data_IF_631706954760
#
_entry.id   IF_631706954760
#
_cell.length_a   1.000
_cell.length_b   1.000
_cell.length_c   1.000
_cell.angle_alpha   90.00
_cell.angle_beta   90.00
_cell.angle_gamma   90.00
#
_symmetry.space_group_name_H-M   'P 1'
#
loop_
_entity.id
_entity.type
_entity.pdbx_description
1 polymer ?
#
# COMPACT_ATOMS: atom_id res chain seq x y z
N UNK A 1 -10.98 20.72 -12.88
CA UNK A 1 -12.07 21.19 -12.00
C UNK A 1 -12.07 21.92 -11.04
N UNK A 2 -12.29 23.67 -10.79
CA UNK A 2 -12.82 24.61 -10.08
C UNK A 2 -13.80 23.64 -9.58
N UNK A 3 -13.95 24.12 -7.99
CA UNK A 3 -15.48 24.21 -7.61
C UNK A 3 -16.16 25.17 -8.43
N UNK A 4 -17.25 24.08 -8.23
CA UNK A 4 -18.35 24.42 -9.51
C UNK A 4 -18.26 24.11 -11.17
N UNK A 5 -17.20 24.11 -11.64
CA UNK A 5 -17.15 23.90 -12.67
C UNK A 5 -17.51 22.27 -13.07
N UNK A 6 -17.92 22.32 -14.64
CA UNK A 6 -18.00 21.05 -14.90
C UNK A 6 -17.22 20.99 -16.41
N UNK A 7 -16.21 19.73 -16.45
CA UNK A 7 -15.55 19.75 -17.99
C UNK A 7 -15.88 18.67 -18.63
N UNK A 8 -15.38 18.40 -19.52
CA UNK A 8 -15.84 16.71 -20.43
C UNK A 8 -14.17 16.01 -19.89
N UNK A 9 -14.52 15.11 -19.98
CA UNK A 9 -13.51 13.73 -20.07
C UNK A 9 -13.00 13.54 -21.41
N UNK A 10 -11.58 13.52 -21.59
CA UNK A 10 -11.09 12.88 -22.56
C UNK A 10 -11.38 10.81 -22.94
N UNK A 11 -10.93 10.72 -21.93
CA UNK A 11 -11.08 9.26 -21.88
C UNK A 11 -11.35 8.39 -20.48
N UNK A 12 -11.66 7.16 -20.15
CA UNK A 12 -11.84 6.27 -18.61
C UNK A 12 -11.66 5.67 -18.50
N UNK A 13 -10.54 5.13 -17.81
CA UNK A 13 -10.02 3.78 -17.19
C UNK A 13 -10.61 3.33 -15.82
N UNK A 14 -11.00 1.97 -15.79
CA UNK A 14 -10.57 1.30 -14.58
C UNK A 14 -9.52 -0.05 -14.91
N UNK A 15 -8.89 -0.01 -13.50
CA UNK A 15 -7.50 -0.76 -13.44
C UNK A 15 -7.60 -1.17 -12.20
N UNK A 16 -7.15 -2.75 -11.85
CA UNK A 16 -6.95 -3.18 -10.43
C UNK A 16 -5.88 -2.44 -10.04
N UNK A 17 -5.82 -2.48 -8.62
CA UNK A 17 -5.25 -1.32 -8.20
C UNK A 17 -4.56 -2.01 -6.58
N UNK A 18 -4.53 -0.76 -5.35
CA UNK A 18 -3.88 -1.13 -4.44
C UNK A 18 -2.44 -1.75 -3.78
N UNK A 19 -1.96 -0.90 -3.12
CA UNK A 19 -0.48 -0.78 -2.91
C UNK A 19 0.13 -2.42 -2.47
N UNK A 20 -0.57 -2.87 -2.21
CA UNK A 20 -0.79 -4.45 -1.77
C UNK A 20 -0.88 -5.77 -2.64
N UNK A 21 -1.78 -5.16 -3.51
CA UNK A 21 -1.88 -6.36 -4.69
C UNK A 21 -0.92 -5.83 -5.33
N UNK A 22 -0.37 -4.67 -5.76
CA UNK A 22 0.71 -4.04 -6.93
C UNK A 22 2.07 -5.05 -6.86
N UNK A 23 2.05 -4.95 -5.30
CA UNK A 23 3.17 -5.29 -4.82
C UNK A 23 3.94 -6.87 -4.58
N UNK A 24 2.67 -7.58 -4.20
CA UNK A 24 2.08 -8.96 -4.31
C UNK A 24 2.34 -9.61 -5.89
N UNK A 25 1.46 -8.80 -6.58
CA UNK A 25 1.42 -9.59 -8.32
C UNK A 25 2.60 -9.37 -8.60
N UNK A 26 3.52 -8.03 -8.21
CA UNK A 26 4.95 -7.92 -8.92
C UNK A 26 5.83 -9.31 -8.54
N UNK A 27 5.89 -9.43 -6.84
CA UNK A 27 6.48 -10.53 -6.12
C UNK A 27 6.32 -12.00 -7.17
N UNK A 28 4.59 -12.65 -7.12
CA UNK A 28 4.26 -13.58 -8.18
C UNK A 28 5.16 -13.46 -9.81
N UNK A 29 5.03 -12.27 -10.18
CA UNK A 29 5.27 -12.61 -11.59
C UNK A 29 7.14 -12.65 -11.84
N UNK A 30 7.97 -12.09 -10.56
CA UNK A 30 9.22 -12.58 -10.50
C UNK A 30 9.77 -13.90 -9.78
N UNK A 31 8.22 -14.92 -9.31
CA UNK A 31 8.84 -16.35 -9.28
C UNK A 31 8.15 -16.51 -7.92
N UNK A 32 8.34 -15.94 -7.24
CA UNK A 32 7.46 -15.71 -5.82
C UNK A 32 6.58 -16.29 -5.39
N UNK A 33 6.18 -17.19 -4.46
CA UNK A 33 5.02 -17.87 -3.58
C UNK A 33 4.94 -16.74 -2.85
N UNK A 34 3.28 -16.15 -3.42
CA UNK A 34 2.79 -15.17 -2.70
C UNK A 34 1.03 -16.11 -1.67
N UNK A 35 1.57 -14.99 -0.49
CA UNK A 35 -0.53 -15.32 -0.02
C UNK A 35 -0.85 -14.00 0.00
N UNK A 36 -1.60 -13.43 -0.34
CA UNK A 36 -2.13 -12.32 0.18
C UNK A 36 -3.49 -12.25 1.40
N UNK A 37 -2.85 -11.38 2.25
CA UNK A 37 -4.03 -11.00 3.27
C UNK A 37 -5.05 -9.65 3.50
N UNK A 38 -5.97 -9.75 3.11
CA UNK A 38 -6.74 -8.52 2.48
C UNK A 38 -8.03 -8.21 2.95
N UNK A 39 -8.65 -7.16 2.08
CA UNK A 39 -10.24 -6.91 2.58
C UNK A 39 -10.51 -6.48 1.19
N UNK A 40 -11.77 -7.18 0.71
CA UNK A 40 -12.36 -6.69 -0.16
C UNK A 40 -14.08 -6.49 0.13
N UNK A 41 -14.94 -5.91 -0.83
CA UNK A 41 -15.88 -5.46 -0.62
C UNK A 41 -16.66 -6.95 -1.55
N UNK A 42 -18.21 -7.19 -1.03
CA UNK A 42 -18.88 -8.74 -2.00
C UNK A 42 -19.40 -7.63 -2.92
N UNK A 43 -18.82 -6.72 -3.49
CA UNK A 43 -19.11 -5.71 -4.89
C UNK A 43 -18.01 -6.40 -6.18
N UNK A 44 -18.61 -5.37 -7.86
CA UNK A 44 -17.82 -6.45 -8.72
C UNK A 44 -16.75 -6.23 -8.31
N UNK A 45 -16.08 -4.71 -7.94
CA UNK A 45 -14.77 -4.20 -7.95
C UNK A 45 -14.21 -5.16 -7.04
N UNK A 46 -14.54 -6.07 -6.20
CA UNK A 46 -13.81 -6.97 -5.09
C UNK A 46 -13.48 -8.14 -5.69
N UNK A 47 -14.52 -8.75 -7.01
CA UNK A 47 -13.95 -9.61 -8.18
C UNK A 47 -12.92 -8.88 -9.04
N UNK A 48 -13.40 -8.11 -8.86
CA UNK A 48 -11.98 -7.71 -10.35
C UNK A 48 -10.89 -7.40 -10.19
N UNK A 49 -10.99 -6.84 -8.28
CA UNK A 49 -9.21 -7.15 -7.57
C UNK A 49 -8.90 -8.45 -7.22
N UNK A 50 -9.67 -9.35 -7.02
CA UNK A 50 -8.93 -10.62 -7.09
C UNK A 50 -8.43 -11.52 -8.10
N UNK A 51 -9.23 -11.47 -9.15
CA UNK A 51 -9.41 -11.88 -10.53
C UNK A 51 -7.67 -11.99 -11.21
N UNK A 52 -6.75 -11.30 -11.27
CA UNK A 52 -5.88 -10.96 -11.43
C UNK A 52 -4.86 -11.46 -10.93
N UNK A 53 -4.91 -11.53 -9.11
CA UNK A 53 -4.21 -12.18 -7.76
C UNK A 53 -4.03 -13.89 -8.60
N UNK A 54 -5.33 -14.25 -8.77
CA UNK A 54 -5.29 -15.50 -8.43
C UNK A 54 -5.17 -16.01 -10.37
N UNK A 55 -5.12 -15.26 -10.98
CA UNK A 55 -4.41 -15.43 -12.27
C UNK A 55 -3.28 -15.45 -12.56
N UNK A 56 -2.55 -15.07 -11.45
CA UNK A 56 -1.15 -15.21 -11.62
C UNK A 56 -0.37 -16.26 -10.26
N UNK A 57 -1.33 -17.40 -9.68
CA UNK A 57 -1.05 -18.18 -9.12
C UNK A 57 -0.87 -17.95 -7.36
N UNK A 58 -1.47 -16.83 -6.72
CA UNK A 58 -1.34 -16.54 -5.98
C UNK A 58 -2.12 -16.87 -5.17
N UNK A 59 -2.10 -17.02 -3.54
CA UNK A 59 -2.95 -17.66 -2.52
C UNK A 59 -3.74 -16.12 -1.65
N UNK A 60 -4.95 -16.47 -2.31
CA UNK A 60 -5.98 -15.63 -2.17
C UNK A 60 -6.71 -16.01 -1.07
N UNK A 61 -6.95 -17.15 -0.41
CA UNK A 61 -7.89 -17.72 0.48
C UNK A 61 -7.82 -16.62 1.89
N UNK A 62 -6.95 -15.82 2.28
CA UNK A 62 -6.90 -14.83 3.11
C UNK A 62 -7.08 -13.50 2.85
N UNK A 63 -8.03 -13.50 1.59
CA UNK A 63 -8.47 -12.20 1.47
C UNK A 63 -9.70 -12.13 1.71
N UNK A 64 -10.30 -11.53 3.19
CA UNK A 64 -11.68 -11.47 3.79
C UNK A 64 -12.53 -10.56 2.61
N UNK A 65 -14.06 -11.20 2.40
CA UNK A 65 -14.76 -10.53 1.73
C UNK A 65 -16.20 -9.67 2.62
N UNK A 66 -15.87 -8.48 2.64
CA UNK A 66 -16.83 -7.91 3.60
C UNK A 66 -18.34 -7.62 2.82
N UNK A 67 -18.95 -8.39 3.74
CA UNK A 67 -20.35 -7.86 2.78
C UNK A 67 -21.17 -6.60 3.03
N UNK A 68 -21.98 -6.25 2.76
CA UNK A 68 -22.84 -4.73 2.28
C UNK A 68 -21.42 -3.47 2.28
N UNK A 69 -20.42 -3.95 2.61
CA UNK A 69 -19.29 -2.79 2.35
C UNK A 69 -18.67 -2.54 0.87
N UNK A 70 -18.02 -1.53 0.13
CA UNK A 70 -17.57 -1.68 -1.04
C UNK A 70 -16.00 -1.67 -0.65
N UNK A 71 -15.53 -2.49 -1.72
CA UNK A 71 -13.78 -2.26 -1.99
C UNK A 71 -13.50 -0.64 -1.86
N UNK A 72 -12.18 -0.87 -1.83
CA UNK A 72 -11.73 0.21 -1.85
C UNK A 72 -11.36 0.87 -3.43
N UNK A 73 -11.40 2.45 -3.33
CA UNK A 73 -10.98 2.56 -5.06
C UNK A 73 -10.47 3.99 -5.12
N UNK A 74 -9.82 4.05 -5.58
CA UNK A 74 -8.56 5.15 -5.94
C UNK A 74 -9.13 6.05 -7.24
N UNK A 75 -9.85 7.15 -7.24
CA UNK A 75 -10.35 8.30 -8.01
C UNK A 75 -9.06 9.10 -8.68
N UNK A 76 -8.31 8.79 -9.62
CA UNK A 76 -7.79 9.74 -10.04
C UNK A 76 -7.94 10.35 -11.35
N UNK A 77 -7.87 11.44 -11.27
CA UNK A 77 -7.73 12.40 -12.24
C UNK A 77 -6.68 13.59 -13.00
N UNK A 78 -6.42 12.89 -13.93
CA UNK A 78 -5.07 13.29 -14.72
C UNK A 78 -5.44 14.67 -15.53
N UNK A 79 -4.87 15.43 -15.41
CA UNK A 79 -4.87 17.01 -16.08
C UNK A 79 -3.48 16.35 -17.31
N UNK A 80 -3.61 16.64 -18.07
CA UNK A 80 -2.78 16.67 -19.04
C UNK A 80 -2.92 18.07 -20.10
N UNK A 81 -1.80 18.63 -20.34
CA UNK A 81 -1.40 19.63 -21.23
C UNK A 81 0.13 19.51 -21.77
N UNK A 82 -0.09 20.68 -22.43
CA UNK A 82 0.88 20.15 -23.86
C UNK A 82 2.78 20.31 -22.76
N UNK A 83 2.88 20.71 -22.18
CA UNK A 83 3.92 20.79 -20.74
C UNK A 83 4.08 20.15 -19.90
N UNK A 84 2.99 20.16 -18.73
CA UNK A 84 2.85 19.01 -17.60
C UNK A 84 1.80 18.06 -17.69
N UNK A 85 1.56 17.19 -16.94
CA UNK A 85 0.89 15.76 -16.11
C UNK A 85 0.79 16.23 -15.30
N UNK A 86 -0.51 16.22 -14.38
CA UNK A 86 -0.94 16.24 -13.04
C UNK A 86 -1.96 15.45 -12.62
N UNK A 87 -1.63 14.62 -11.52
CA UNK A 87 -2.72 14.20 -11.21
C UNK A 87 -3.75 14.30 -9.63
N UNK A 88 -4.77 13.99 -9.54
CA UNK A 88 -5.54 14.69 -8.38
C UNK A 88 -6.35 13.27 -8.07
N UNK A 89 -5.63 12.46 -6.49
CA UNK A 89 -6.12 11.57 -6.46
C UNK A 89 -7.29 11.69 -5.13
N UNK A 90 -8.29 10.96 -5.12
CA UNK A 90 -8.98 10.68 -3.93
C UNK A 90 -8.89 9.37 -3.58
N UNK A 91 -8.76 9.07 -2.51
CA UNK A 91 -8.94 7.72 -2.11
C UNK A 91 -10.46 7.83 -1.19
N UNK A 92 -10.71 6.52 -1.27
CA UNK A 92 -11.92 6.10 -0.54
C UNK A 92 -11.55 4.26 -0.11
N UNK A 93 -11.30 4.00 0.90
CA UNK A 93 -10.49 3.09 1.21
C UNK A 93 -11.28 1.79 0.85
N UNK A 94 -12.77 1.86 1.67
CA UNK A 94 -13.50 0.76 1.68
C UNK A 94 -13.49 -0.43 2.71
N UNK A 95 -13.26 -1.31 2.43
CA UNK A 95 -13.24 -2.56 2.66
C UNK A 95 -12.10 -2.47 3.91
N UNK A 96 -10.74 -2.05 3.30
CA UNK A 96 -9.57 -1.98 3.59
C UNK A 96 -9.31 -1.59 4.72
N UNK A 97 -10.02 -0.86 5.45
CA UNK A 97 -10.65 -0.07 6.81
C UNK A 97 -11.31 -1.09 7.63
N UNK A 98 -12.06 -2.35 7.12
CA UNK A 98 -12.48 -3.10 7.89
C UNK A 98 -11.89 -4.16 8.40
N UNK A 99 -10.75 -4.44 7.91
CA UNK A 99 -9.51 -5.89 8.12
C UNK A 99 -9.30 -5.83 9.57
N UNK A 100 -9.46 -6.23 10.07
CA UNK A 100 -9.32 -6.68 11.88
C UNK A 100 -8.01 -7.84 11.74
N UNK A 101 -7.39 -7.72 12.77
CA UNK A 101 -6.62 -8.57 13.88
C UNK A 101 -6.79 -9.73 13.88
N UNK A 102 -7.77 -10.15 14.14
CA UNK A 102 -8.83 -11.38 14.51
C UNK A 102 -8.80 -12.25 12.92
N UNK A 103 -8.91 -11.28 11.84
CA UNK A 103 -9.30 -12.19 10.17
C UNK A 103 -7.63 -12.44 10.07
N UNK A 104 -6.51 -12.08 10.76
CA UNK A 104 -5.11 -11.82 9.75
C UNK A 104 -4.48 -13.17 11.04
N UNK A 105 -5.36 -13.87 12.08
CA UNK A 105 -4.26 -14.19 13.06
C UNK A 105 -4.18 -15.37 12.89
N UNK A 106 -4.50 -15.88 12.00
CA UNK A 106 -3.92 -17.19 10.87
C UNK A 106 -2.29 -17.35 10.78
N UNK A 107 -2.13 -16.02 10.66
CA UNK A 107 -0.15 -15.65 10.04
C UNK A 107 0.58 -15.54 11.25
N UNK A 108 -0.38 -15.96 12.63
CA UNK A 108 0.29 -15.81 13.63
C UNK A 108 1.13 -17.32 14.04
N UNK A 109 0.69 -18.30 13.33
CA UNK A 109 0.74 -19.89 13.59
C UNK A 109 1.59 -20.49 12.34
N UNK A 110 1.49 -19.48 11.47
CA UNK A 110 2.10 -20.01 9.92
C UNK A 110 3.11 -19.16 9.28
N UNK A 111 3.46 -17.66 9.97
CA UNK A 111 4.24 -17.08 9.34
C UNK A 111 5.68 -17.14 9.68
N UNK A 112 6.37 -18.27 9.93
CA UNK A 112 7.35 -19.06 10.17
C UNK A 112 8.07 -20.04 9.15
N UNK A 113 6.43 -20.34 8.30
CA UNK A 113 6.88 -20.45 7.04
C UNK A 113 7.32 -19.73 5.81
N UNK A 114 7.34 -18.46 5.89
CA UNK A 114 7.25 -17.48 4.69
C UNK A 114 8.97 -16.52 5.02
N UNK A 115 9.43 -16.53 3.81
CA UNK A 115 10.96 -15.90 4.04
C UNK A 115 10.58 -14.62 4.28
N UNK A 116 9.97 -13.42 4.33
CA UNK A 116 9.20 -12.23 4.06
C UNK A 116 8.28 -12.36 4.61
N UNK A 117 7.49 -10.78 4.76
CA UNK A 117 6.39 -10.19 4.77
C UNK A 117 6.67 -8.49 4.43
N UNK A 118 5.08 -8.13 4.00
CA UNK A 118 5.42 -7.17 3.18
C UNK A 118 4.43 -6.26 3.36
N UNK A 119 4.51 -5.02 3.81
CA UNK A 119 3.18 -4.36 4.30
C UNK A 119 3.66 -2.96 3.66
N UNK A 120 2.01 -2.53 3.54
CA UNK A 120 1.62 -0.98 3.47
C UNK A 120 1.09 -0.18 4.54
N UNK A 121 0.22 0.48 3.79
CA UNK A 121 -0.52 1.91 5.11
C UNK A 121 -1.94 1.98 4.41
N UNK A 122 -2.39 0.42 3.54
CA UNK A 122 -3.87 1.04 3.70
C UNK A 122 -4.58 -0.15 4.10
N UNK A 123 -4.21 -0.71 5.06
CA UNK A 123 -5.10 -1.32 6.25
C UNK A 123 -5.25 -0.71 7.22
N UNK A 124 -5.66 -0.95 8.45
CA UNK A 124 -5.65 -0.30 9.83
C UNK A 124 -4.12 -0.79 10.39
N UNK A 125 -3.90 0.46 11.28
CA UNK A 125 -1.98 -0.13 11.87
C UNK A 125 -1.98 -0.47 12.84
N UNK A 126 -3.25 -0.89 13.38
CA UNK A 126 -3.41 -2.34 14.31
C UNK A 126 -3.53 -3.74 13.90
N UNK A 127 -3.52 -3.81 12.59
CA UNK A 127 -3.79 -4.97 11.53
C UNK A 127 -1.65 -5.27 11.22
N UNK A 128 -1.30 -3.82 11.10
CA UNK A 128 0.21 -4.34 10.26
C UNK A 128 1.26 -4.32 11.55
N UNK A 129 0.73 -3.69 12.65
CA UNK A 129 1.60 -4.11 14.20
C UNK A 129 1.34 -5.83 14.86
N UNK A 130 0.09 -5.95 14.60
CA UNK A 130 0.17 -7.08 14.85
C UNK A 130 1.02 -8.04 14.05
N UNK A 131 0.74 -8.34 13.04
CA UNK A 131 1.61 -8.90 11.95
C UNK A 131 3.16 -8.91 11.95
N UNK A 132 3.46 -7.54 11.84
CA UNK A 132 4.85 -7.19 12.14
C UNK A 132 5.43 -7.74 13.24
N UNK A 133 4.83 -7.63 14.39
CA UNK A 133 5.18 -8.41 15.54
C UNK A 133 5.28 -9.86 15.65
N UNK A 134 4.13 -10.67 15.15
CA UNK A 134 4.45 -12.24 14.74
C UNK A 134 5.37 -12.59 14.03
N UNK A 135 5.73 -11.59 12.42
CA UNK A 135 6.49 -12.36 12.21
C UNK A 135 8.22 -11.70 13.14
N UNK A 136 8.25 -11.00 13.89
CA UNK A 136 9.66 -10.28 14.00
C UNK A 136 9.60 -11.68 15.48
N UNK A 137 9.00 -11.94 15.83
CA UNK A 137 8.91 -13.00 17.46
C UNK A 137 9.17 -14.42 16.38
N UNK A 138 8.91 -14.59 14.94
CA UNK A 138 9.39 -16.18 14.32
C UNK A 138 10.33 -15.82 13.85
N UNK A 139 11.40 -14.41 13.69
CA UNK A 139 12.28 -14.41 13.09
C UNK A 139 12.46 -13.92 11.44
N UNK A 140 11.10 -13.64 11.30
CA UNK A 140 10.81 -13.18 9.44
C UNK A 140 10.78 -12.05 9.51
N UNK A 141 11.45 -11.57 8.28
CA UNK A 141 11.98 -10.20 8.20
C UNK A 141 10.92 -9.62 7.56
N UNK A 142 10.58 -8.01 7.98
CA UNK A 142 9.46 -7.47 7.81
C UNK A 142 10.24 -6.44 6.71
N UNK A 143 9.49 -5.93 5.73
CA UNK A 143 9.10 -4.63 4.47
C UNK A 143 8.23 -3.90 4.55
N UNK A 144 8.57 -2.75 4.93
CA UNK A 144 7.62 -1.51 4.83
C UNK A 144 7.36 -0.43 4.38
N UNK A 145 6.84 -0.81 3.09
CA UNK A 145 6.69 0.52 2.49
C UNK A 145 5.55 1.26 3.03
N UNK A 146 5.97 3.05 3.41
CA UNK A 146 5.28 3.58 4.23
C UNK A 146 4.11 4.55 3.87
N UNK A 147 3.30 3.89 2.60
CA UNK A 147 2.82 4.29 1.70
C UNK A 147 0.92 3.92 1.50
N UNK A 148 0.18 4.68 1.80
CA UNK A 148 0.65 6.51 1.60
C UNK A 148 0.55 7.01 2.92
N UNK A 149 1.86 8.06 3.14
CA UNK A 149 2.31 8.48 3.74
C UNK A 149 1.66 9.11 5.27
N UNK A 150 1.50 8.83 6.46
CA UNK A 150 1.25 8.51 7.17
C UNK A 150 2.57 9.00 8.74
N UNK A 151 2.18 9.38 9.84
CA UNK A 151 3.33 9.75 10.79
C UNK A 151 3.32 8.05 11.70
N UNK A 152 4.43 7.19 11.33
CA UNK A 152 4.62 6.21 12.41
C UNK A 152 5.07 5.97 13.67
N UNK A 153 4.94 5.50 14.12
CA UNK A 153 5.27 5.15 15.92
C UNK A 153 6.46 4.20 15.86
N UNK A 154 7.27 4.44 16.79
CA UNK A 154 8.61 3.94 17.37
C UNK A 154 8.12 2.35 17.31
N UNK A 155 7.06 2.15 17.65
CA UNK A 155 6.57 0.26 18.22
C UNK A 155 6.12 -0.30 16.56
N UNK A 156 5.99 0.58 15.73
CA UNK A 156 5.68 -0.54 14.25
C UNK A 156 7.35 -0.26 13.58
N UNK A 157 7.64 0.57 13.78
CA UNK A 157 9.55 1.08 13.07
C UNK A 157 10.24 0.21 13.93
N UNK A 158 9.87 -0.01 15.31
CA UNK A 158 10.91 -1.29 15.61
C UNK A 158 10.84 -2.78 15.37
N UNK A 159 9.89 -2.90 14.64
CA UNK A 159 9.26 -3.95 14.28
C UNK A 159 9.59 -4.65 12.82
N UNK A 160 9.91 -3.44 12.10
CA UNK A 160 10.29 -3.81 10.78
C UNK A 160 11.86 -3.64 10.24
N UNK A 161 11.86 -4.40 9.53
CA UNK A 161 13.91 -4.89 9.53
C UNK A 161 14.36 -4.13 8.30
N UNK A 162 13.35 -4.00 6.78
CA UNK A 162 13.42 -2.77 5.70
C UNK A 162 12.02 -1.78 5.61
N UNK A 163 12.99 -0.66 5.26
CA UNK A 163 11.66 0.87 5.36
C UNK A 163 12.11 0.97 4.00
N UNK A 164 11.10 1.19 2.63
CA UNK A 164 11.12 1.52 1.55
C UNK A 164 10.29 2.55 1.64
N UNK A 165 10.69 3.78 1.91
CA UNK A 165 9.93 4.78 1.48
C UNK A 165 10.03 5.56 0.44
N UNK A 166 9.06 6.47 -0.50
CA UNK A 166 9.73 7.66 -1.54
C UNK A 166 10.32 8.85 -0.61
N UNK A 167 10.71 9.44 -1.49
CA UNK A 167 11.45 10.84 -0.79
C UNK A 167 10.72 11.20 -0.32
N UNK A 168 9.16 11.84 -0.51
CA UNK A 168 8.15 12.63 0.38
C UNK A 168 8.11 12.19 1.41
N UNK A 169 7.79 10.68 1.32
CA UNK A 169 7.54 9.62 2.64
C UNK A 169 8.42 9.90 3.80
N UNK A 170 9.48 9.62 3.41
CA UNK A 170 11.14 10.02 3.66
C UNK A 170 11.06 11.15 4.43
N UNK A 171 10.53 12.10 3.97
CA UNK A 171 10.91 13.69 4.40
C UNK A 171 9.64 13.73 5.63
N UNK A 172 8.07 13.41 5.29
CA UNK A 172 7.61 13.58 6.45
C UNK A 172 7.59 12.76 7.30
N UNK A 173 8.25 11.46 7.65
CA UNK A 173 8.63 10.79 8.25
C UNK A 173 9.65 10.97 9.87
N UNK A 174 10.52 11.83 9.02
CA UNK A 174 11.82 12.65 9.39
C UNK A 174 11.72 13.73 9.67
N UNK A 175 10.34 14.40 9.05
CA UNK A 175 10.28 16.09 9.27
C UNK A 175 11.62 16.93 9.48
N UNK A 176 12.28 16.37 7.61
CA UNK A 176 13.22 17.02 7.35
C UNK A 176 12.95 17.97 5.96
N UNK A 177 12.57 19.15 5.69
CA UNK A 177 12.87 19.73 4.45
C UNK A 177 13.22 18.85 2.98
N UNK A 178 12.82 18.49 1.77
CA UNK A 178 13.12 17.97 0.83
C UNK A 178 12.60 19.26 -0.75
N UNK A 179 13.88 20.00 -0.91
CA UNK A 179 13.58 21.17 -1.74
C UNK A 179 14.54 20.19 -3.05
N UNK A 180 13.26 20.70 -4.25
CA UNK A 180 13.48 20.51 -5.64
C UNK A 180 14.04 21.14 -6.39
N UNK A 181 14.93 20.93 -7.65
CA UNK A 181 15.33 21.97 -8.77
C UNK A 181 15.02 21.37 -9.65
N UNK A 182 14.74 21.65 -11.05
CA UNK A 182 14.59 21.25 -12.69
C UNK A 182 15.54 19.71 -12.90
N UNK A 183 16.44 18.95 -11.90
CA UNK A 183 16.91 18.11 -11.97
C UNK A 183 16.45 17.04 -10.88
N UNK A 184 15.40 17.37 -10.15
CA UNK A 184 14.82 16.15 -9.05
C UNK A 184 15.41 16.99 -7.40
N UNK A 185 15.30 16.06 -6.74
CA UNK A 185 15.64 16.52 -4.93
C UNK A 185 16.84 17.02 -4.82
N UNK A 186 17.29 17.67 -3.99
CA UNK A 186 18.35 17.94 -4.00
C UNK A 186 19.08 16.59 -2.48
N UNK A 187 20.34 16.20 -3.19
CA UNK A 187 21.34 15.69 -2.75
C UNK A 187 21.45 15.64 -1.33
N UNK A 188 21.80 16.40 -0.64
CA UNK A 188 21.79 17.02 0.32
C UNK A 188 20.88 16.53 1.47
N UNK A 189 19.61 16.78 1.07
CA UNK A 189 18.15 16.69 1.40
C UNK A 189 18.24 15.00 1.93
N UNK A 190 17.91 14.91 0.80
CA UNK A 190 17.86 13.08 0.61
C UNK A 190 18.95 12.36 1.73
N UNK A 191 20.15 13.05 2.06
CA UNK A 191 21.31 12.46 2.56
C UNK A 191 20.90 12.66 3.92
N UNK A 192 20.90 13.95 4.66
CA UNK A 192 20.21 14.10 5.94
C UNK A 192 18.48 13.35 5.78
N UNK A 193 17.80 13.04 5.08
CA UNK A 193 16.97 12.27 5.59
C UNK A 193 17.15 10.55 5.90
N UNK A 194 17.82 10.09 4.69
CA UNK A 194 18.57 8.98 5.02
C UNK A 194 19.10 8.81 5.68
N UNK A 195 19.72 9.31 6.97
CA UNK A 195 20.60 9.70 8.65
C UNK A 195 19.78 9.90 9.18
N UNK A 196 18.55 10.32 9.36
CA UNK A 196 17.63 10.85 10.10
C UNK A 196 16.35 9.39 10.49
N UNK A 197 16.40 8.15 9.03
CA UNK A 197 15.69 7.52 9.05
C UNK A 197 16.23 5.97 9.81
#
# INVERSE_FOLDING_TARGET
>A
PGSGQTVYGKSFHMAPGGKGANQALQCARLGADVTMMGAVGDDLFGQQLLEPLQAAGMDTSHVAVHSGIHSGVGHVTLEVTEHTAQNRIVVIPGANRTLTVDEVRWIQDAVSGYDLVLLQLEVPIEVNRAVARWAREAGVPVILNPAPATELDDKLLSLVSYLIPNEQEASQETHLPLRFDGNGPHDEDLRAIAAAL
#
